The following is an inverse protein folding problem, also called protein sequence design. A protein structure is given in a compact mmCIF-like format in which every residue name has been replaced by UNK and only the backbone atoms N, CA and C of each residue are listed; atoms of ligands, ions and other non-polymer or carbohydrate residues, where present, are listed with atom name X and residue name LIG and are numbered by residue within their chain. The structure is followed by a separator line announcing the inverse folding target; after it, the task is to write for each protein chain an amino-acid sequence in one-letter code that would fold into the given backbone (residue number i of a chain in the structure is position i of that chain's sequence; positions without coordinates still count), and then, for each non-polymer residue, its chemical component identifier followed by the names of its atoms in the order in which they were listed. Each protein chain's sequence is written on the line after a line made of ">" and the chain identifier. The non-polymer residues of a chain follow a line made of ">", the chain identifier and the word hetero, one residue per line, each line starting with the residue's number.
data_IF_721938758608
#
_entry.id   IF_721938758608
#
_cell.length_a   1.000
_cell.length_b   1.000
_cell.length_c   1.000
_cell.angle_alpha   90.00
_cell.angle_beta   90.00
_cell.angle_gamma   90.00
#
_symmetry.space_group_name_H-M   'P 1'
#
loop_
_entity.id
_entity.type
_entity.pdbx_description
1 polymer ?
#
# COMPACT_ATOMS: atom_id res chain seq x y z
N UNK A 1 -12.80 4.10 10.05
CA UNK A 1 -12.18 3.12 8.68
C UNK A 1 -10.73 2.33 9.19
N UNK A 2 -11.23 1.15 8.94
CA UNK A 2 -10.11 0.45 9.36
C UNK A 2 -9.28 -0.65 7.76
N UNK A 3 -8.05 0.57 7.29
CA UNK A 3 -7.26 -0.25 6.23
C UNK A 3 -7.08 -1.58 6.13
N UNK A 4 -6.98 -2.02 7.45
CA UNK A 4 -6.13 -2.97 7.66
C UNK A 4 -6.86 -4.27 7.23
N UNK A 5 -8.53 -4.35 7.73
CA UNK A 5 -9.56 -4.80 7.50
C UNK A 5 -10.54 -4.98 5.85
N UNK A 6 -9.78 -3.52 5.54
CA UNK A 6 -10.48 -3.89 3.89
C UNK A 6 -9.36 -4.48 2.97
N UNK A 7 -7.81 -4.14 3.38
CA UNK A 7 -7.17 -4.56 2.55
C UNK A 7 -7.09 -6.47 3.07
N UNK A 8 -7.61 -6.77 3.79
CA UNK A 8 -7.54 -8.26 3.98
C UNK A 8 -7.28 -9.32 3.11
N UNK A 9 -7.56 -9.38 2.49
CA UNK A 9 -8.04 -10.34 1.16
C UNK A 9 -7.48 -8.81 -0.07
N UNK A 10 -6.92 -10.18 -0.90
CA UNK A 10 -6.04 -9.09 -2.26
C UNK A 10 -7.53 -8.56 -3.17
N UNK A 11 -6.80 -7.49 -3.20
CA UNK A 11 -8.10 -6.16 -4.00
C UNK A 11 -6.80 -5.91 -4.50
N UNK A 12 -7.79 -5.59 -6.12
CA UNK A 12 -7.18 -4.68 -7.32
C UNK A 12 -6.65 -3.60 -7.02
N UNK A 13 -5.84 -3.28 -7.78
CA UNK A 13 -4.62 -1.84 -7.89
C UNK A 13 -5.81 -0.48 -7.25
N UNK A 14 -7.19 -0.56 -8.13
CA UNK A 14 -8.06 0.37 -7.67
C UNK A 14 -8.80 0.72 -6.41
N UNK A 15 -9.16 -0.70 -6.62
CA UNK A 15 -9.88 -0.84 -5.12
C UNK A 15 -9.15 -0.44 -3.98
N UNK A 16 -7.43 -0.77 -3.90
CA UNK A 16 -6.54 -0.84 -3.00
C UNK A 16 -6.22 0.96 -2.83
N UNK A 17 -6.01 1.50 -4.14
CA UNK A 17 -5.72 2.94 -3.74
C UNK A 17 -7.40 3.86 -3.59
N UNK A 18 -8.65 3.38 -3.99
CA UNK A 18 -9.82 4.00 -3.08
C UNK A 18 -9.85 3.95 -1.74
N UNK A 19 -9.54 2.53 -1.29
CA UNK A 19 -9.50 2.36 0.05
C UNK A 19 -8.39 2.98 0.91
N UNK A 20 -7.12 3.53 0.46
CA UNK A 20 -6.55 4.30 1.06
C UNK A 20 -6.82 5.66 0.84
N UNK A 21 -6.85 6.09 -0.28
CA UNK A 21 -7.86 7.59 -0.55
C UNK A 21 -9.45 7.74 0.67
N UNK A 22 -10.04 6.95 0.93
CA UNK A 22 -10.54 6.83 1.64
C UNK A 22 -10.40 7.20 3.20
N UNK A 23 -8.96 6.25 3.58
CA UNK A 23 -8.15 6.37 4.87
C UNK A 23 -7.44 7.44 5.21
N UNK A 24 -7.01 8.23 3.95
CA UNK A 24 -6.42 9.46 4.11
C UNK A 24 -7.08 10.74 3.76
N UNK A 25 -8.76 10.33 3.96
CA UNK A 25 -9.87 11.43 3.76
C UNK A 25 -9.65 12.33 2.39
N UNK A 26 -9.63 11.91 1.49
CA UNK A 26 -9.36 11.91 0.26
C UNK A 26 -10.59 12.24 -0.77
N UNK A 27 -11.31 10.57 -0.47
CA UNK A 27 -12.49 10.54 -0.38
C UNK A 27 -13.75 10.73 0.17
N UNK A 28 -14.82 11.19 0.18
CA UNK A 28 -15.78 11.04 1.09
C UNK A 28 -16.62 9.67 1.23
N UNK A 29 -16.90 9.63 2.50
CA UNK A 29 -17.61 8.48 2.61
C UNK A 29 -19.01 7.53 2.34
N UNK A 30 -19.88 9.12 1.26
CA UNK A 30 -20.35 8.86 0.64
C UNK A 30 -20.29 8.61 -1.36
N UNK A 31 -18.97 8.91 -1.40
CA UNK A 31 -18.48 8.76 -2.54
C UNK A 31 -18.34 7.19 -2.88
N UNK A 32 -18.73 6.95 -3.88
CA UNK A 32 -19.05 5.21 -4.02
C UNK A 32 -17.77 5.57 -5.18
N UNK A 33 -17.10 4.07 -4.86
CA UNK A 33 -16.10 3.52 -6.18
C UNK A 33 -16.41 3.97 -7.91
N UNK A 34 -17.87 3.60 -7.95
CA UNK A 34 -18.17 3.88 -9.26
C UNK A 34 -18.45 5.07 -9.73
N UNK A 35 -18.34 5.96 -8.95
CA UNK A 35 -17.87 7.47 -9.31
C UNK A 35 -17.06 7.92 -9.18
N UNK A 36 -15.79 7.32 -8.74
CA UNK A 36 -14.72 8.12 -8.27
C UNK A 36 -13.63 6.92 -9.32
N UNK A 37 -14.06 6.05 -10.25
CA UNK A 37 -13.68 5.24 -11.12
C UNK A 37 -12.60 6.10 -12.43
N UNK A 38 -13.20 7.12 -12.43
CA UNK A 38 -12.33 7.58 -13.29
C UNK A 38 -10.79 8.49 -12.52
N UNK A 39 -10.80 8.64 -11.36
CA UNK A 39 -9.80 9.05 -10.65
C UNK A 39 -8.13 7.89 -10.62
N UNK A 40 -9.21 6.74 -11.16
CA UNK A 40 -7.97 5.70 -11.31
C UNK A 40 -7.78 5.18 -12.94
N UNK A 41 -9.27 5.59 -13.27
CA UNK A 41 -8.86 4.88 -15.18
C UNK A 41 -8.67 6.13 -15.60
N UNK A 42 -8.25 7.62 -15.87
CA UNK A 42 -7.53 8.24 -16.34
C UNK A 42 -6.10 8.66 -15.65
N UNK A 43 -5.23 9.50 -16.27
CA UNK A 43 -3.91 9.41 -15.73
C UNK A 43 -3.70 11.01 -14.83
N UNK A 44 -4.84 10.73 -14.16
CA UNK A 44 -5.50 11.59 -13.05
C UNK A 44 -3.87 11.69 -11.83
N UNK A 45 -3.17 13.12 -11.56
CA UNK A 45 -2.64 13.11 -10.64
C UNK A 45 -2.86 12.44 -9.55
N UNK A 46 -3.76 12.32 -8.59
CA UNK A 46 -4.15 11.66 -7.67
C UNK A 46 -4.16 10.41 -7.21
N UNK A 47 -4.48 9.67 -8.69
CA UNK A 47 -5.02 8.24 -8.80
C UNK A 47 -3.28 7.91 -8.88
N UNK A 48 -2.23 8.60 -9.75
CA UNK A 48 -1.18 8.09 -9.93
C UNK A 48 -0.61 8.04 -8.28
N UNK A 49 -0.53 9.34 -7.18
CA UNK A 49 -0.13 9.63 -6.07
C UNK A 49 -0.57 8.63 -5.22
N UNK A 50 -2.11 8.14 -5.16
CA UNK A 50 -2.29 6.77 -4.32
C UNK A 50 -1.89 5.27 -5.04
N UNK A 51 -1.74 5.29 -6.32
CA UNK A 51 -0.60 4.25 -6.83
C UNK A 51 0.95 4.07 -5.86
N UNK A 52 1.37 5.14 -6.21
CA UNK A 52 2.80 5.60 -5.44
C UNK A 52 2.71 5.10 -4.13
N UNK A 53 1.46 5.79 -2.96
CA UNK A 53 1.37 5.57 -2.28
C UNK A 53 1.31 3.98 -1.30
N UNK A 54 0.33 3.23 -2.50
CA UNK A 54 0.41 1.71 -2.50
C UNK A 54 1.67 0.92 -2.58
N UNK A 55 2.43 1.30 -3.56
CA UNK A 55 4.15 0.59 -3.57
C UNK A 55 4.59 1.36 -2.36
N UNK A 56 4.41 2.36 -2.27
CA UNK A 56 5.69 2.88 -1.05
C UNK A 56 5.34 1.97 0.71
N UNK A 57 4.00 1.66 0.74
CA UNK A 57 3.35 1.14 1.68
C UNK A 57 3.81 -0.65 1.95
N UNK A 58 3.79 -1.30 0.06
CA UNK A 58 4.53 -2.33 -0.20
C UNK A 58 6.06 -2.69 0.12
N UNK A 59 7.13 -1.82 -0.38
CA UNK A 59 8.32 -1.26 0.28
C UNK A 59 8.66 -1.65 1.50
N UNK A 60 7.65 -0.61 2.38
CA UNK A 60 7.68 -0.38 4.11
C UNK A 60 7.21 -2.05 4.38
N UNK A 61 6.96 -2.77 4.09
CA UNK A 61 6.20 -4.25 4.54
C UNK A 61 5.12 -3.89 5.17
N UNK A 62 4.03 -3.30 4.42
CA UNK A 62 2.72 -3.12 5.21
C UNK A 62 1.65 -3.89 4.58
N UNK A 63 2.00 -3.53 3.45
CA UNK A 63 1.41 -4.31 2.18
C UNK A 63 2.10 -5.45 1.34
N UNK A 64 1.86 -6.23 0.93
CA UNK A 64 1.59 -7.47 -0.52
C UNK A 64 1.44 -7.15 -1.07
N UNK A 65 2.06 -7.53 -2.59
CA UNK A 65 2.05 -7.39 -3.81
C UNK A 65 1.88 -8.43 -4.48
N UNK A 66 0.84 -8.65 -5.47
CA UNK A 66 0.43 -9.65 -6.08
C UNK A 66 1.35 -9.17 -7.92
N UNK A 67 2.68 -8.98 -8.09
CA UNK A 67 3.00 -8.00 -9.39
C UNK A 67 2.26 -8.62 -10.77
N UNK A 68 1.76 -9.79 -10.50
CA UNK A 68 0.92 -10.57 -11.66
C UNK A 68 -0.48 -9.90 -12.23
N UNK A 69 -1.29 -10.07 -10.74
CA UNK A 69 -2.57 -9.72 -11.03
C UNK A 69 -2.89 -8.41 -10.50
N UNK A 70 -1.71 -7.70 -10.71
CA UNK A 70 -1.87 -5.90 -10.05
C UNK A 70 -2.65 -5.80 -8.73
N UNK A 71 -2.87 -6.67 -7.57
CA UNK A 71 -3.17 -6.89 -6.17
C UNK A 71 -2.61 -6.36 -5.15
N UNK A 72 -3.25 -6.01 -3.86
CA UNK A 72 -2.42 -5.50 -3.05
C UNK A 72 -3.35 -6.06 -1.59
N UNK A 73 -2.87 -6.59 -0.54
CA UNK A 73 -3.03 -7.11 0.56
C UNK A 73 -2.72 -6.44 1.84
N UNK A 74 -3.26 -6.64 3.12
CA UNK A 74 -2.40 -6.32 4.61
C UNK A 74 -1.45 -6.96 4.80
N UNK A 75 0.14 -6.97 5.10
CA UNK A 75 0.49 -8.06 5.45
C UNK A 75 0.60 -7.93 7.23
N UNK A 76 -0.15 -9.49 7.27
CA UNK A 76 -0.72 -9.21 8.65
C UNK A 76 0.11 -9.36 10.09
N UNK A 77 1.35 -9.34 9.47
CA UNK A 77 2.28 -9.18 11.10
C UNK A 77 3.39 -7.74 10.74
N UNK A 78 2.58 -6.80 10.85
CA UNK A 78 2.78 -5.49 11.31
C UNK A 78 3.92 -5.68 12.65
N UNK A 79 4.23 -6.22 13.40
CA UNK A 79 5.39 -5.93 14.37
C UNK A 79 6.52 -6.67 13.39
N UNK A 80 7.07 -7.67 12.61
CA UNK A 80 8.06 -7.92 12.44
C UNK A 80 8.41 -6.63 10.96
N UNK A 81 7.37 -5.89 10.59
CA UNK A 81 7.33 -4.82 9.76
C UNK A 81 8.32 -3.95 10.14
N UNK A 82 7.29 -3.59 11.18
CA UNK A 82 7.60 -2.17 11.96
C UNK A 82 9.51 -2.09 12.58
N UNK A 83 10.02 -3.83 13.12
CA UNK A 83 10.93 -4.17 13.56
C UNK A 83 11.64 -4.03 12.41
N UNK A 84 11.94 -4.46 11.19
CA UNK A 84 12.53 -4.34 9.94
C UNK A 84 13.09 -2.65 9.66
N UNK A 85 11.73 -1.82 9.73
CA UNK A 85 11.81 -0.85 9.53
C UNK A 85 12.68 0.24 10.17
N UNK A 86 12.96 -0.34 11.63
CA UNK A 86 13.29 0.20 12.95
C UNK A 86 14.97 0.30 12.73
N UNK A 87 15.57 -0.84 11.62
CA UNK A 87 16.90 -0.88 11.54
C UNK A 87 17.58 -0.63 10.47
N UNK A 88 16.69 -0.57 8.91
CA UNK A 88 17.68 -0.05 7.56
C UNK A 88 18.07 -0.92 7.07
N UNK A 89 18.32 -0.67 6.20
CA UNK A 89 19.29 -1.50 5.06
C UNK A 89 20.94 -1.47 6.04
N UNK A 90 20.68 -2.83 6.77
CA UNK A 90 22.53 -3.04 7.08
C UNK A 90 23.26 -3.59 6.57
N UNK A 91 23.72 -2.50 6.13
CA UNK A 91 24.90 -2.45 5.16
C UNK A 91 25.94 -3.35 6.04
N UNK A 92 26.34 -4.71 5.95
CA UNK A 92 26.75 -5.76 6.66
C UNK A 92 28.27 -4.76 7.44
N UNK A 93 28.82 -5.47 8.84
CA UNK A 93 29.89 -5.40 9.37
C UNK A 93 30.14 -6.36 8.88
N UNK A 94 30.59 -7.13 8.12
CA UNK A 94 31.79 -8.28 8.35
C UNK A 94 32.89 -8.41 7.13
N UNK A 95 33.92 -8.23 7.42
CA UNK A 95 35.35 -8.77 6.88
C UNK A 95 36.45 -7.93 7.39
N UNK A 96 37.23 -7.92 8.55
CA UNK A 96 38.51 -8.01 8.58
C UNK A 96 38.78 -8.47 9.77
N UNK A 97 39.58 -9.86 9.97
CA UNK A 97 40.25 -10.66 10.52
C UNK A 97 40.79 -11.57 9.56
N UNK A 98 42.68 -11.35 8.82
CA UNK A 98 43.26 -11.85 10.36
C UNK A 98 44.09 -10.83 11.01
#
# INVERSE_FOLDING_TARGET
>A
MDLSKKLADWTDSDGAAYEVGRALGIFAEHDGFTSLKWVFWSDNPVGRALHETLLQLVAAGVLEQDEDEDRFRWAGDIPGVLEAARWGPTGGSDQNNP
#
